data_IF_386755676468
#
_entry.id   IF_386755676468
#
_cell.length_a   1.000
_cell.length_b   1.000
_cell.length_c   1.000
_cell.angle_alpha   90.00
_cell.angle_beta   90.00
_cell.angle_gamma   90.00
#
_symmetry.space_group_name_H-M   'P 1'
#
loop_
_entity.id
_entity.type
_entity.pdbx_description
1 polymer ?
#
# COMPACT_ATOMS: atom_id res chain seq x y z
N UNK A 1 12.22 15.28 19.11
CA UNK A 1 13.02 14.98 17.86
C UNK A 1 11.67 15.20 16.85
N UNK A 2 11.54 16.19 16.21
CA UNK A 2 10.01 16.33 15.25
C UNK A 2 10.60 15.51 13.92
N UNK A 3 9.96 14.82 13.73
CA UNK A 3 9.99 14.16 12.40
C UNK A 3 9.96 15.49 11.30
N UNK A 4 10.90 15.84 10.73
CA UNK A 4 10.60 17.20 9.70
C UNK A 4 9.94 16.26 8.55
N UNK A 5 8.59 16.53 8.72
CA UNK A 5 7.30 16.44 7.98
C UNK A 5 7.69 17.41 6.45
N UNK A 6 7.92 16.62 5.53
CA UNK A 6 8.42 17.93 4.19
C UNK A 6 6.79 18.80 4.03
N UNK A 7 7.17 19.80 4.00
CA UNK A 7 6.01 20.98 3.02
C UNK A 7 4.91 20.22 2.22
N UNK A 8 5.45 19.25 1.08
CA UNK A 8 4.77 18.65 0.20
C UNK A 8 4.00 17.90 0.38
N UNK A 9 4.40 16.83 1.57
CA UNK A 9 3.86 15.61 2.76
C UNK A 9 2.70 16.21 3.28
N UNK A 10 2.84 18.00 3.39
CA UNK A 10 1.90 18.58 4.09
C UNK A 10 1.00 19.36 3.36
N UNK A 11 0.97 19.34 2.51
CA UNK A 11 0.20 19.67 1.07
C UNK A 11 -0.97 18.63 0.60
N UNK A 12 -0.11 17.62 0.43
CA UNK A 12 -0.53 15.81 0.16
C UNK A 12 -1.34 15.44 1.48
N UNK A 13 -0.92 15.70 2.12
CA UNK A 13 -1.94 15.01 3.27
C UNK A 13 -3.04 15.94 4.27
N UNK A 14 -3.66 16.98 3.72
CA UNK A 14 -4.29 17.98 3.86
C UNK A 14 -5.16 18.62 2.43
N UNK A 15 -6.27 18.86 2.92
CA UNK A 15 -7.19 18.88 2.11
C UNK A 15 -7.29 20.67 2.25
N UNK A 16 -8.19 21.56 1.13
CA UNK A 16 -8.61 22.76 0.86
C UNK A 16 -8.36 23.83 2.49
N UNK A 17 -9.48 23.09 3.53
CA UNK A 17 -9.98 23.32 4.66
C UNK A 17 -8.53 23.77 6.02
N UNK A 18 -7.49 22.52 5.01
CA UNK A 18 -6.34 22.69 6.05
C UNK A 18 -6.44 20.93 6.63
N UNK A 19 -7.43 20.54 7.00
CA UNK A 19 -7.86 18.97 7.64
C UNK A 19 -7.30 18.14 6.70
N UNK A 20 -6.25 17.08 7.58
CA UNK A 20 -5.95 15.77 6.90
C UNK A 20 -6.96 15.31 5.78
N UNK A 21 -6.25 14.47 4.70
CA UNK A 21 -7.44 14.39 4.13
C UNK A 21 -8.22 12.68 4.78
N UNK A 22 -7.62 12.00 5.18
CA UNK A 22 -8.14 10.65 6.14
C UNK A 22 -8.95 11.24 7.19
N UNK A 23 -9.44 12.20 7.61
CA UNK A 23 -10.01 12.93 8.72
C UNK A 23 -11.54 12.66 8.29
N UNK A 24 -11.76 12.27 7.37
CA UNK A 24 -13.56 11.89 6.88
C UNK A 24 -13.62 10.25 7.11
N UNK A 25 -12.34 9.54 7.35
CA UNK A 25 -12.97 8.51 7.51
C UNK A 25 -12.21 7.65 9.32
N UNK A 26 -12.74 6.67 9.67
CA UNK A 26 -12.41 6.34 11.11
C UNK A 26 -10.99 6.17 11.37
N UNK A 27 -10.66 6.10 12.72
CA UNK A 27 -8.87 5.87 12.30
C UNK A 27 -8.53 4.25 12.63
N UNK A 28 -7.82 3.88 12.15
CA UNK A 28 -7.98 2.91 11.58
C UNK A 28 -7.11 2.01 13.00
N UNK A 29 -7.45 0.85 13.31
CA UNK A 29 -7.28 -0.11 14.75
C UNK A 29 -6.11 -0.67 14.40
N UNK A 30 -6.14 -1.35 13.61
CA UNK A 30 -5.14 -2.52 13.73
C UNK A 30 -3.76 -2.30 12.97
N UNK A 31 -2.32 -2.72 13.00
CA UNK A 31 -1.37 -2.81 13.54
C UNK A 31 -0.44 -3.76 12.43
N UNK A 32 -0.82 -3.81 11.22
CA UNK A 32 0.06 -4.46 10.08
C UNK A 32 1.64 -4.63 10.17
N UNK A 33 1.43 -5.90 9.81
CA UNK A 33 3.24 -6.39 9.44
C UNK A 33 4.06 -5.61 8.63
N UNK A 34 5.35 -5.42 9.34
CA UNK A 34 6.04 -4.31 8.66
C UNK A 34 6.71 -5.50 7.55
N UNK A 35 7.04 -5.42 6.18
CA UNK A 35 8.32 -6.27 5.55
C UNK A 35 9.50 -5.73 4.81
N UNK A 36 10.13 -6.19 4.85
CA UNK A 36 11.27 -5.52 4.03
C UNK A 36 11.39 -5.96 2.59
N UNK A 37 12.05 -4.82 1.79
CA UNK A 37 12.03 -4.75 0.53
C UNK A 37 12.44 -5.96 -0.29
N UNK A 38 13.60 -6.41 0.80
CA UNK A 38 14.36 -7.45 0.65
C UNK A 38 13.27 -8.64 0.34
N UNK A 39 12.61 -9.31 1.29
CA UNK A 39 11.48 -10.37 1.30
C UNK A 39 10.40 -9.75 0.52
N UNK A 40 9.47 -8.32 -0.05
CA UNK A 40 9.21 -8.42 -1.05
C UNK A 40 10.24 -8.77 -2.42
N UNK A 41 11.69 -8.63 -2.91
CA UNK A 41 12.33 -9.18 -3.72
C UNK A 41 12.05 -10.40 -4.11
N UNK A 42 12.44 -10.98 -2.71
CA UNK A 42 12.79 -12.42 -3.39
C UNK A 42 10.76 -13.09 -3.61
N UNK A 43 10.06 -12.75 -3.10
CA UNK A 43 8.31 -12.67 -3.37
C UNK A 43 8.55 -12.78 -4.87
N UNK A 44 8.82 -11.66 -5.55
CA UNK A 44 8.55 -11.63 -6.76
C UNK A 44 9.96 -12.65 -7.55
N UNK A 45 10.94 -12.64 -7.40
CA UNK A 45 11.55 -13.54 -7.83
C UNK A 45 11.48 -15.15 -7.80
N UNK A 46 10.48 -15.30 -6.56
CA UNK A 46 9.83 -17.12 -6.31
C UNK A 46 8.01 -16.77 -7.23
N UNK A 47 7.86 -16.31 -7.64
CA UNK A 47 6.86 -16.16 -8.36
C UNK A 47 6.61 -16.80 -9.54
N UNK A 48 5.87 -18.02 -8.78
CA UNK A 48 5.48 -19.05 -9.73
C UNK A 48 4.44 -18.31 -10.88
N UNK A 49 4.43 -18.01 -12.14
CA UNK A 49 3.01 -17.46 -12.79
C UNK A 49 2.17 -18.29 -13.22
N UNK A 50 2.17 -19.50 -12.93
CA UNK A 50 1.30 -20.87 -13.33
C UNK A 50 0.11 -21.12 -12.43
N UNK A 51 0.49 -20.58 -11.16
CA UNK A 51 0.45 -20.69 -9.69
C UNK A 51 -0.89 -19.21 -9.27
N UNK A 52 -2.02 -19.37 -8.56
CA UNK A 52 -2.65 -19.12 -8.08
C UNK A 52 -1.91 -17.25 -7.63
N UNK A 53 -2.50 -16.37 -7.41
CA UNK A 53 -1.38 -14.89 -6.72
C UNK A 53 -1.70 -15.32 -5.07
N UNK A 54 -0.46 -15.22 -5.29
CA UNK A 54 -0.44 -16.00 -3.45
C UNK A 54 -0.03 -14.18 -2.56
N UNK A 55 0.06 -13.05 -3.15
CA UNK A 55 0.10 -12.02 -2.87
C UNK A 55 0.13 -10.66 -3.86
N UNK A 56 -0.67 -9.63 -3.35
CA UNK A 56 -0.74 -8.35 -3.95
C UNK A 56 0.03 -7.71 -3.71
N UNK A 57 0.74 -6.90 -4.48
CA UNK A 57 1.19 -5.54 -4.47
C UNK A 57 0.23 -4.00 -4.43
N UNK A 58 0.23 -3.55 -3.40
CA UNK A 58 -0.44 -2.34 -3.77
C UNK A 58 0.33 -0.39 -3.49
N UNK A 59 0.51 -0.16 -4.59
CA UNK A 59 1.10 1.24 -4.62
C UNK A 59 -0.12 2.57 -4.40
N UNK A 60 -0.17 2.85 -3.34
CA UNK A 60 -0.96 3.82 -2.56
C UNK A 60 -0.67 5.17 -3.17
N UNK A 61 0.20 5.81 -4.02
CA UNK A 61 0.70 6.79 -4.32
C UNK A 61 -0.62 7.31 -5.57
N UNK A 62 -0.42 8.93 -5.76
CA UNK A 62 -1.75 9.05 -6.36
C UNK A 62 -0.88 10.25 -7.45
N UNK A 63 -0.44 11.60 -7.82
CA UNK A 63 0.04 12.34 -8.44
C UNK A 63 1.69 12.42 -8.28
N UNK A 64 2.21 11.72 -7.54
CA UNK A 64 3.27 11.56 -6.79
C UNK A 64 3.78 9.86 -7.38
N UNK A 65 2.84 9.14 -8.09
CA UNK A 65 3.09 7.79 -8.72
C UNK A 65 3.96 8.07 -9.86
N UNK A 66 5.21 8.58 -10.08
CA UNK A 66 5.84 8.97 -11.48
C UNK A 66 6.97 7.89 -11.29
N UNK A 67 7.53 7.75 -12.32
CA UNK A 67 9.57 6.98 -12.21
C UNK A 67 9.12 5.68 -11.78
N UNK A 68 7.86 5.12 -12.01
CA UNK A 68 7.48 3.52 -12.47
C UNK A 68 6.65 3.37 -11.45
N UNK A 69 6.38 1.60 -11.04
CA UNK A 69 5.94 1.22 -9.97
C UNK A 69 6.90 0.06 -9.63
N UNK A 70 6.47 -0.79 -8.49
CA UNK A 70 7.26 -2.38 -8.50
C UNK A 70 6.34 -3.02 -9.58
N UNK A 71 6.84 -4.21 -9.71
CA UNK A 71 6.34 -4.95 -11.15
C UNK A 71 5.37 -5.57 -10.41
N UNK A 72 4.12 -5.75 -11.19
CA UNK A 72 2.59 -6.21 -10.74
C UNK A 72 1.91 -5.69 -9.44
N UNK A 73 2.23 -4.60 -9.04
CA UNK A 73 1.59 -3.72 -8.08
C UNK A 73 0.12 -3.02 -8.69
N UNK A 74 -0.87 -3.09 -7.95
CA UNK A 74 -1.66 -2.05 -8.29
C UNK A 74 -1.97 -0.89 -8.04
N UNK A 75 -1.69 0.31 -8.29
CA UNK A 75 -1.56 1.39 -7.94
C UNK A 75 -3.94 1.94 -7.50
N UNK A 76 -3.81 2.10 -6.16
CA UNK A 76 -4.85 2.69 -5.40
C UNK A 76 -4.90 3.76 -5.04
N UNK A 77 -4.54 4.68 -5.01
CA UNK A 77 -4.46 5.99 -4.31
C UNK A 77 -4.87 6.08 -3.34
N UNK A 78 -4.89 6.43 -1.69
CA UNK A 78 -4.97 6.38 -0.51
C UNK A 78 -5.67 6.94 -0.73
N UNK A 79 -6.05 8.08 -0.76
CA UNK A 79 -7.44 9.43 -1.02
C UNK A 79 -9.14 8.81 -1.16
N UNK A 80 -8.99 7.90 -1.81
CA UNK A 80 -10.36 7.19 -1.80
C UNK A 80 -10.32 5.92 -1.43
N UNK A 81 -9.32 5.24 -0.88
CA UNK A 81 -8.60 3.66 -0.18
C UNK A 81 -10.11 3.07 0.12
N UNK A 82 -9.89 4.46 1.70
CA UNK A 82 -11.32 3.49 2.31
C UNK A 82 -12.32 3.25 1.82
N UNK A 83 -12.90 4.00 0.65
CA UNK A 83 -14.46 3.48 0.31
C UNK A 83 -14.01 2.54 -1.15
N UNK A 84 -12.39 2.32 -1.26
CA UNK A 84 -12.62 0.82 -2.18
C UNK A 84 -11.95 -0.32 -1.24
N UNK A 85 -11.95 -0.21 -0.55
CA UNK A 85 -11.36 -1.39 0.07
C UNK A 85 -12.30 -2.90 0.22
N UNK A 86 -14.01 -2.85 0.33
CA UNK A 86 -14.75 -3.88 0.55
C UNK A 86 -14.53 -4.48 -1.15
N UNK A 87 -14.50 -3.82 -1.80
CA UNK A 87 -13.86 -4.57 -3.30
C UNK A 87 -12.71 -4.87 -3.35
N UNK A 88 -11.54 -4.32 -2.97
CA UNK A 88 -10.44 -4.99 -3.00
C UNK A 88 -10.31 -6.27 -2.53
N UNK A 89 -11.26 -6.22 -1.00
CA UNK A 89 -11.27 -7.50 -0.65
C UNK A 89 -12.10 -8.83 -1.58
N UNK A 90 -13.18 -8.49 -1.78
CA UNK A 90 -13.71 -9.45 -2.51
C UNK A 90 -12.74 -9.99 -4.10
N UNK A 91 -11.88 -9.17 -4.65
CA UNK A 91 -11.05 -9.10 -5.39
C UNK A 91 -10.07 -10.30 -5.02
N UNK A 92 -9.47 -9.79 -4.31
CA UNK A 92 -7.90 -10.89 -3.54
C UNK A 92 -8.80 -12.42 -2.97
N UNK A 93 -10.03 -12.23 -2.18
CA UNK A 93 -10.63 -13.13 -1.82
C UNK A 93 -11.18 -14.43 -3.21
N UNK A 94 -11.61 -13.84 -4.14
CA UNK A 94 -12.06 -14.70 -5.27
C UNK A 94 -10.64 -14.61 -6.36
N UNK A 95 -9.39 -14.08 -6.03
CA UNK A 95 -7.74 -14.90 -6.49
C UNK A 95 -7.27 -15.41 -5.70
N UNK A 96 -7.82 -15.48 -4.40
CA UNK A 96 -6.91 -16.49 -3.70
C UNK A 96 -5.50 -15.75 -2.79
N UNK A 97 -5.67 -14.57 -2.62
CA UNK A 97 -4.84 -13.62 -2.28
C UNK A 97 -4.78 -13.86 -0.51
N UNK A 98 -3.39 -14.01 -0.45
CA UNK A 98 -3.51 -14.60 1.44
C UNK A 98 -2.41 -13.44 2.20
N UNK A 99 -1.64 -12.56 1.32
CA UNK A 99 -1.28 -11.37 1.42
C UNK A 99 -1.37 -10.34 0.44
N UNK A 100 -2.00 -8.72 1.54
CA UNK A 100 -1.76 -7.91 0.55
C UNK A 100 -0.57 -6.50 0.85
N UNK A 101 0.37 -6.39 0.12
CA UNK A 101 1.36 -5.43 1.04
C UNK A 101 0.90 -4.48 0.11
N UNK A 102 1.00 -3.24 1.13
CA UNK A 102 1.30 -1.93 1.00
C UNK A 102 2.23 -1.39 0.84
N UNK A 103 2.19 -0.03 -0.01
CA UNK A 103 3.64 0.68 0.31
C UNK A 103 3.15 2.08 -0.77
N UNK A 104 3.67 3.29 -0.30
CA UNK A 104 3.74 4.69 -0.90
C UNK A 104 4.97 5.44 -1.42
N UNK A 105 5.58 6.41 -0.95
CA UNK A 105 6.59 6.98 -1.62
C UNK A 105 7.95 6.20 -0.69
N UNK A 106 7.37 6.82 0.79
CA UNK A 106 8.46 6.31 2.02
C UNK A 106 7.81 5.28 2.72
N UNK A 107 6.83 4.53 2.50
CA UNK A 107 5.62 3.87 3.84
C UNK A 107 5.60 4.59 4.97
N UNK A 108 5.50 5.82 5.16
CA UNK A 108 5.63 6.63 6.64
C UNK A 108 3.73 7.46 6.82
N UNK A 109 3.05 7.50 5.55
CA UNK A 109 1.66 7.77 6.33
C UNK A 109 0.50 7.07 5.24
N UNK A 110 0.62 7.01 3.99
CA UNK A 110 -0.69 6.70 2.89
C UNK A 110 -0.40 4.90 3.02
N UNK A 111 1.04 4.35 3.05
CA UNK A 111 1.05 3.08 2.49
C UNK A 111 0.20 2.02 4.09
N UNK A 112 0.62 2.97 5.25
CA UNK A 112 0.33 2.28 6.39
C UNK A 112 -1.15 2.33 6.85
N UNK A 113 -1.48 3.58 6.63
CA UNK A 113 -2.82 3.66 6.82
C UNK A 113 -4.16 2.95 6.28
N UNK A 114 -3.64 2.48 4.80
CA UNK A 114 -3.84 2.02 3.71
C UNK A 114 -4.34 0.74 4.11
N UNK A 115 -2.95 -0.05 4.47
CA UNK A 115 -3.43 -1.31 5.12
C UNK A 115 -3.59 -1.41 6.53
N UNK A 116 -4.04 -0.41 7.06
CA UNK A 116 -4.45 -0.86 8.38
C UNK A 116 -5.97 -0.56 8.26
N UNK A 117 -6.51 0.02 7.40
CA UNK A 117 -8.10 0.17 7.34
C UNK A 117 -8.53 -0.93 6.64
N UNK A 118 -7.49 -1.96 5.44
CA UNK A 118 -8.02 -3.03 4.74
C UNK A 118 -7.52 -3.94 5.71
N UNK A 119 -6.92 -4.15 6.86
CA UNK A 119 -7.18 -5.25 7.59
C UNK A 119 -8.40 -5.01 8.69
N UNK A 120 -8.50 -3.76 9.47
CA UNK A 120 -9.67 -3.89 10.04
C UNK A 120 -10.83 -4.38 9.41
N UNK A 121 -10.94 -4.20 8.05
CA UNK A 121 -12.15 -4.61 7.02
C UNK A 121 -12.18 -5.91 7.28
N UNK A 122 -10.91 -6.63 6.83
CA UNK A 122 -10.45 -8.61 6.91
C UNK A 122 -11.19 -8.65 8.41
N UNK A 123 -10.87 -7.95 9.36
CA UNK A 123 -10.98 -8.01 11.05
C UNK A 123 -12.62 -8.25 10.64
N UNK A 124 -13.25 -7.22 10.82
CA UNK A 124 -14.88 -7.29 10.65
C UNK A 124 -15.58 -7.93 9.61
N UNK A 125 -15.24 -8.87 8.35
CA UNK A 125 -15.57 -9.84 8.12
C UNK A 125 -15.41 -11.22 8.96
N UNK A 126 -14.37 -11.41 9.24
CA UNK A 126 -13.71 -12.50 9.86
C UNK A 126 -14.58 -12.86 10.89
N UNK A 127 -14.68 -12.01 11.65
CA UNK A 127 -15.94 -12.22 12.80
C UNK A 127 -17.07 -11.91 12.98
N UNK A 128 -17.74 -11.76 11.67
CA UNK A 128 -18.88 -11.20 11.41
C UNK A 128 -19.90 -9.85 11.89
N UNK A 129 -18.61 -9.39 11.95
CA UNK A 129 -18.88 -8.06 12.48
C UNK A 129 -19.39 -6.78 11.36
N UNK A 130 -18.90 -7.30 10.11
CA UNK A 130 -19.16 -7.00 9.00
C UNK A 130 -20.80 -6.70 8.66
N UNK A 131 -21.71 -5.96 8.23
CA UNK A 131 -23.09 -5.89 7.81
C UNK A 131 -23.16 -6.81 7.05
N UNK A 132 -22.43 -6.69 6.04
CA UNK A 132 -22.62 -7.05 4.62
C UNK A 132 -21.97 -8.35 4.23
N UNK A 133 -21.04 -9.02 4.79
CA UNK A 133 -20.49 -10.50 5.08
C UNK A 133 -21.32 -11.52 6.19
N UNK A 134 -21.73 -12.75 5.38
CA UNK A 134 -21.70 -13.65 6.16
C UNK A 134 -20.16 -14.21 6.80
N UNK A 135 -20.52 -14.86 7.94
CA UNK A 135 -19.05 -15.21 8.49
C UNK A 135 -18.73 -16.09 7.76
N UNK A 136 -17.34 -15.89 7.14
CA UNK A 136 -16.79 -17.25 6.46
C UNK A 136 -15.28 -18.04 6.74
N UNK A 137 -15.88 -18.91 7.61
CA UNK A 137 -14.62 -19.12 8.16
C UNK A 137 -13.53 -19.98 6.95
N UNK A 138 -13.88 -19.44 6.27
CA UNK A 138 -12.84 -20.17 4.96
C UNK A 138 -11.77 -19.13 4.43
N UNK A 139 -11.41 -19.47 3.05
CA UNK A 139 -9.72 -18.69 2.58
C UNK A 139 -9.29 -17.12 3.45
N UNK A 140 -10.72 -16.55 3.43
CA UNK A 140 -10.30 -15.10 4.21
C UNK A 140 -9.33 -14.77 5.55
N UNK A 141 -9.91 -16.25 6.26
CA UNK A 141 -9.19 -16.05 7.42
C UNK A 141 -7.94 -16.25 7.50
N UNK A 142 -7.01 -16.14 6.22
CA UNK A 142 -5.87 -16.42 5.98
C UNK A 142 -5.32 -14.99 5.67
N UNK A 143 -6.22 -14.17 4.84
CA UNK A 143 -5.70 -13.19 4.73
C UNK A 143 -5.26 -12.01 5.42
N UNK A 144 -4.19 -11.04 5.10
CA UNK A 144 -3.42 -10.71 5.99
C UNK A 144 -3.09 -9.68 5.03
N UNK A 145 -2.15 -7.75 6.02
CA UNK A 145 -2.24 -7.03 4.94
C UNK A 145 -0.47 -6.82 5.80
N UNK A 146 -0.03 -6.17 4.93
CA UNK A 146 1.47 -5.70 5.42
C UNK A 146 2.05 -4.43 4.89
N UNK A 147 3.06 -3.81 5.48
CA UNK A 147 3.30 -2.23 4.45
C UNK A 147 5.59 -2.94 4.87
N UNK A 148 5.58 -2.62 3.18
CA UNK A 148 6.87 -3.10 2.76
C UNK A 148 7.82 -1.44 3.31
N UNK A 149 8.40 -2.16 3.89
CA UNK A 149 9.29 -0.42 4.73
C UNK A 149 10.26 0.26 3.72
N UNK A 150 10.15 1.46 3.77
CA UNK A 150 10.64 2.41 3.08
C UNK A 150 10.09 2.93 1.59
N UNK A 151 8.72 2.71 1.45
CA UNK A 151 8.48 2.26 0.28
C UNK A 151 8.93 2.37 -1.22
N UNK A 152 8.69 2.96 -2.76
CA UNK A 152 9.03 3.02 -3.53
C UNK A 152 11.18 3.57 -3.61
N UNK A 153 10.77 4.76 -2.98
CA UNK A 153 11.57 5.28 -2.54
C UNK A 153 13.24 4.51 -1.77
N UNK A 154 13.16 3.87 -0.99
CA UNK A 154 13.46 2.43 -0.19
C UNK A 154 14.27 1.35 -1.39
N UNK A 155 13.04 1.20 -2.37
CA UNK A 155 12.87 -0.11 -3.35
C UNK A 155 14.17 0.49 -4.20
N UNK A 156 14.31 2.11 -5.07
CA UNK A 156 14.86 2.66 -6.30
C UNK A 156 16.10 2.70 -5.49
N UNK A 157 16.26 2.69 -3.99
CA UNK A 157 17.89 3.43 -3.32
C UNK A 157 18.52 1.46 -3.00
N UNK A 158 17.38 0.63 -3.01
CA UNK A 158 18.18 -0.65 -2.74
C UNK A 158 18.74 -1.55 -4.24
N UNK A 159 17.70 -1.39 -5.37
CA UNK A 159 17.71 -2.05 -6.18
C UNK A 159 17.71 -1.41 -7.62
N UNK A 160 17.74 0.22 -7.46
CA UNK A 160 17.47 1.26 -9.23
C UNK A 160 15.91 0.45 -9.78
N UNK A 161 16.18 0.82 -10.83
CA UNK A 161 14.82 0.16 -11.81
C UNK A 161 14.92 -1.41 -11.69
N UNK A 162 15.11 -2.28 -10.90
CA UNK A 162 15.46 -3.62 -11.03
C UNK A 162 13.87 -4.06 -10.31
N UNK A 163 13.03 -5.26 -11.31
CA UNK A 163 11.35 -5.06 -10.94
C UNK A 163 11.03 -4.23 -10.73
N UNK A 164 11.13 -3.43 -11.48
CA UNK A 164 9.86 -2.13 -11.99
C UNK A 164 9.55 -1.93 -13.07
N UNK A 165 8.30 -1.68 -12.86
CA UNK A 165 7.48 -1.60 -14.51
C UNK A 165 7.12 0.23 -14.81
N UNK A 166 7.84 0.61 -16.05
CA UNK A 166 7.71 2.09 -16.12
C UNK A 166 8.81 3.10 -15.28
N UNK A 167 9.99 2.24 -15.15
CA UNK A 167 11.31 3.00 -14.71
C UNK A 167 11.87 3.77 -15.34
N UNK A 168 11.62 5.36 -14.89
CA UNK A 168 12.47 6.21 -15.55
C UNK A 168 13.15 6.65 -14.81
N UNK A 169 14.82 6.74 -15.37
CA UNK A 169 15.69 6.65 -14.80
C UNK A 169 16.12 8.41 -14.06
N UNK A 170 15.83 9.24 -14.83
CA UNK A 170 15.30 10.60 -15.04
C UNK A 170 14.50 11.61 -13.91
N UNK A 171 13.70 10.16 -13.29
CA UNK A 171 13.16 10.78 -12.15
C UNK A 171 13.31 10.84 -11.24
N UNK A 172 14.87 9.70 -11.11
CA UNK A 172 15.17 9.09 -9.86
C UNK A 172 16.57 9.66 -9.76
N UNK A 173 17.56 9.99 -11.13
CA UNK A 173 18.79 11.14 -11.07
C UNK A 173 18.53 12.45 -10.90
N UNK A 174 17.22 13.17 -10.42
CA UNK A 174 17.30 14.29 -10.04
C UNK A 174 16.63 14.05 -8.40
N UNK A 175 17.68 14.43 -7.53
CA UNK A 175 17.40 14.31 -6.21
C UNK A 175 16.06 15.22 -5.82
N UNK A 176 15.94 16.84 -6.30
CA UNK A 176 15.24 17.73 -6.10
C UNK A 176 13.54 17.39 -6.24
N UNK A 177 13.36 15.91 -6.28
CA UNK A 177 11.84 15.57 -6.18
C UNK A 177 11.72 14.84 -4.27
N UNK A 178 12.88 14.49 -3.79
CA UNK A 178 13.26 14.05 -2.24
C UNK A 178 12.07 15.18 -1.24
N UNK A 179 12.39 16.26 -1.77
CA UNK A 179 11.43 17.50 -1.03
C UNK A 179 10.62 17.79 -2.14
N UNK A 180 9.68 17.82 -3.37
CA UNK A 180 9.39 17.97 -3.67
C UNK A 180 7.57 17.59 -3.99
N UNK A 181 7.91 15.70 -3.52
CA UNK A 181 6.89 15.63 -4.02
C UNK A 181 6.58 13.96 -2.98
N UNK A 182 6.57 14.57 -1.53
CA UNK A 182 5.55 13.86 -0.44
C UNK A 182 4.27 13.39 -0.68
#
# INVERSE_FOLDING_TARGET
MGIHVHEHCLKMARREDGTPWWSAFPEPSSSPVKIASSEVAELLRNRDRSQPLEFLLVDTRRTDCIGGTIQGSLNIPAHGFYLMRAMLYDLCKQAGVKRIIFYCGSSNGRGPRCAAWMQDHINSVSDGSGSDYESDSGCSAEMTTQVMVGGIRGWVKAYGGDMMEGYDEKIWEHPKLDEETC
#
